data_IF_540677548137
#
_entry.id   IF_540677548137
#
_cell.length_a   1.000
_cell.length_b   1.000
_cell.length_c   1.000
_cell.angle_alpha   90.00
_cell.angle_beta   90.00
_cell.angle_gamma   90.00
#
_symmetry.space_group_name_H-M   'P 1'
#
loop_
_entity.id
_entity.type
_entity.pdbx_description
1 polymer ?
#
# COMPACT_ATOMS: atom_id res chain seq x y z
N UNK A 1 -28.20 19.44 -39.40
CA UNK A 1 -28.76 18.37 -38.44
C UNK A 1 -27.43 18.04 -37.94
N UNK A 2 -26.25 18.01 -37.90
CA UNK A 2 -24.83 17.53 -37.78
C UNK A 2 -24.15 18.28 -36.22
N UNK A 3 -24.47 19.52 -36.33
CA UNK A 3 -24.08 20.43 -34.79
C UNK A 3 -24.83 19.98 -33.54
N UNK A 4 -25.94 19.83 -33.47
CA UNK A 4 -26.43 19.75 -32.34
C UNK A 4 -26.08 17.91 -31.84
N UNK A 5 -25.72 17.00 -32.91
CA UNK A 5 -25.66 15.72 -32.59
C UNK A 5 -24.10 15.79 -31.57
N UNK A 6 -23.50 16.53 -32.04
CA UNK A 6 -22.11 16.09 -31.96
C UNK A 6 -21.87 16.94 -30.57
N UNK A 7 -22.58 17.39 -29.99
CA UNK A 7 -22.88 18.75 -28.89
C UNK A 7 -23.21 17.50 -27.57
N UNK A 8 -24.34 17.09 -27.89
CA UNK A 8 -24.93 15.89 -27.31
C UNK A 8 -24.17 14.36 -26.81
N UNK A 9 -23.01 14.42 -27.49
CA UNK A 9 -22.03 13.32 -27.47
C UNK A 9 -20.72 13.84 -26.32
N UNK A 10 -20.91 15.09 -27.03
CA UNK A 10 -19.56 15.89 -26.06
C UNK A 10 -19.80 15.67 -24.75
N UNK A 11 -21.07 16.04 -24.43
CA UNK A 11 -21.76 16.55 -22.89
C UNK A 11 -21.53 15.17 -21.97
N UNK A 12 -22.24 14.16 -23.26
CA UNK A 12 -22.18 12.57 -22.42
C UNK A 12 -21.10 11.93 -22.37
N UNK A 13 -19.85 12.05 -22.67
CA UNK A 13 -18.25 12.19 -22.53
C UNK A 13 -17.94 12.89 -21.70
N UNK A 14 -17.95 13.96 -21.70
CA UNK A 14 -17.69 14.94 -19.84
C UNK A 14 -18.38 14.43 -18.43
N UNK A 15 -20.00 14.00 -18.97
CA UNK A 15 -20.25 13.35 -17.75
C UNK A 15 -19.69 12.38 -17.53
N UNK A 16 -19.66 11.30 -18.54
CA UNK A 16 -18.87 9.91 -17.91
C UNK A 16 -17.33 10.28 -17.52
N UNK A 17 -16.84 10.83 -17.93
CA UNK A 17 -15.21 10.99 -17.37
C UNK A 17 -15.19 11.68 -15.93
N UNK A 18 -16.07 12.83 -15.54
CA UNK A 18 -16.60 13.24 -14.43
C UNK A 18 -16.86 12.20 -13.73
N UNK A 19 -18.05 11.42 -14.05
CA UNK A 19 -18.40 10.09 -13.10
C UNK A 19 -17.20 9.47 -12.50
N UNK A 20 -16.53 8.51 -14.00
CA UNK A 20 -15.58 8.12 -13.34
C UNK A 20 -14.30 8.38 -12.39
N UNK A 21 -14.46 9.97 -12.74
CA UNK A 21 -13.07 10.16 -11.90
C UNK A 21 -13.72 10.71 -10.33
N UNK A 22 -14.69 10.73 -9.97
CA UNK A 22 -15.88 10.68 -8.59
C UNK A 22 -15.84 9.16 -8.21
N UNK A 23 -16.14 8.22 -9.07
CA UNK A 23 -16.15 6.91 -8.71
C UNK A 23 -14.60 6.49 -7.92
N UNK A 24 -13.71 7.10 -8.47
CA UNK A 24 -12.37 6.55 -8.51
C UNK A 24 -12.39 7.24 -7.00
N UNK A 25 -12.25 8.43 -6.71
CA UNK A 25 -11.83 9.14 -6.11
C UNK A 25 -12.51 8.26 -4.63
N UNK A 26 -13.80 8.34 -4.66
CA UNK A 26 -14.33 7.44 -3.70
C UNK A 26 -13.81 5.79 -3.70
N UNK A 27 -13.59 5.80 -4.58
CA UNK A 27 -12.49 4.21 -4.32
C UNK A 27 -11.15 4.27 -4.08
N UNK A 28 -10.58 5.30 -3.78
CA UNK A 28 -9.24 5.38 -3.42
C UNK A 28 -9.56 6.13 -1.91
N UNK A 29 -10.64 6.60 -1.18
CA UNK A 29 -10.75 6.86 0.18
C UNK A 29 -11.59 5.81 0.95
N UNK A 30 -12.71 5.17 0.45
CA UNK A 30 -13.19 3.60 0.48
C UNK A 30 -12.11 3.31 1.84
N UNK A 31 -10.96 2.85 1.51
CA UNK A 31 -10.23 2.20 2.92
C UNK A 31 -9.68 3.43 4.15
N UNK A 32 -9.84 4.39 3.32
CA UNK A 32 -10.10 5.43 4.91
C UNK A 32 -11.64 5.36 5.51
N UNK A 33 -12.66 5.53 4.91
CA UNK A 33 -13.48 5.25 4.89
C UNK A 33 -14.11 3.69 5.99
N UNK A 34 -13.57 2.76 5.26
CA UNK A 34 -13.47 1.73 6.03
C UNK A 34 -12.76 2.02 7.28
N UNK A 35 -11.78 1.83 7.27
CA UNK A 35 -10.71 2.06 8.45
C UNK A 35 -11.67 2.96 9.64
N UNK A 36 -11.99 4.25 9.01
CA UNK A 36 -12.79 5.59 10.06
C UNK A 36 -14.25 4.67 10.59
N UNK A 37 -14.86 3.79 9.93
CA UNK A 37 -16.02 2.77 10.23
C UNK A 37 -15.55 1.88 11.47
N UNK A 38 -14.46 1.61 11.46
CA UNK A 38 -14.00 0.39 12.14
C UNK A 38 -13.50 0.79 13.35
N UNK A 39 -12.61 2.21 13.32
CA UNK A 39 -12.62 3.42 14.61
C UNK A 39 -13.85 3.73 15.35
N UNK A 40 -15.19 3.88 14.52
CA UNK A 40 -16.25 4.64 14.86
C UNK A 40 -17.44 3.80 15.46
N UNK A 41 -17.46 2.32 14.93
CA UNK A 41 -18.03 1.42 14.97
C UNK A 41 -18.10 0.58 16.31
N UNK A 42 -16.30 0.67 16.72
CA UNK A 42 -16.38 -0.40 18.04
C UNK A 42 -15.81 0.45 19.08
N UNK A 43 -17.06 0.83 20.01
CA UNK A 43 -16.74 0.85 21.24
C UNK A 43 -16.20 2.27 22.10
N UNK A 44 -17.28 2.81 22.65
CA UNK A 44 -17.48 3.65 23.78
C UNK A 44 -16.57 3.09 24.84
N UNK A 45 -15.74 4.50 25.22
CA UNK A 45 -15.12 4.28 26.57
C UNK A 45 -16.00 3.21 27.69
N UNK A 46 -15.19 2.87 28.80
CA UNK A 46 -15.03 1.34 28.68
C UNK A 46 -15.88 0.44 29.99
N UNK A 47 -17.06 -0.55 29.88
CA UNK A 47 -17.20 -0.81 30.70
C UNK A 47 -16.65 -2.37 30.90
N UNK A 48 -15.60 -2.49 31.69
CA UNK A 48 -15.02 -4.16 32.23
C UNK A 48 -15.56 -5.22 31.64
N UNK A 49 -15.06 -5.86 30.39
CA UNK A 49 -15.33 -7.05 29.77
C UNK A 49 -15.11 -6.74 28.45
N UNK A 50 -14.53 -8.37 28.07
CA UNK A 50 -14.01 -8.22 26.90
C UNK A 50 -15.08 -8.51 25.68
N UNK A 51 -14.95 -7.82 24.83
CA UNK A 51 -15.87 -7.73 23.42
C UNK A 51 -16.83 -9.18 23.39
N UNK A 52 -17.96 -9.11 22.85
CA UNK A 52 -18.86 -10.68 22.91
C UNK A 52 -18.53 -11.14 20.96
N UNK A 53 -17.36 -10.43 20.94
CA UNK A 53 -17.15 -10.79 19.15
C UNK A 53 -16.07 -11.53 19.80
N UNK A 54 -15.13 -11.29 20.93
CA UNK A 54 -14.13 -12.56 21.11
C UNK A 54 -14.46 -13.51 21.91
N UNK A 55 -15.64 -13.72 22.45
CA UNK A 55 -15.81 -14.57 22.97
C UNK A 55 -17.24 -15.53 21.84
N UNK A 56 -17.58 -15.05 20.66
CA UNK A 56 -17.59 -15.81 20.05
C UNK A 56 -16.91 -16.29 19.16
N UNK A 57 -15.88 -15.82 18.50
CA UNK A 57 -14.09 -15.93 17.89
C UNK A 57 -14.33 -17.70 19.01
N UNK A 58 -13.15 -17.55 20.34
CA UNK A 58 -12.91 -18.15 21.32
C UNK A 58 -14.07 -19.80 21.20
N UNK A 59 -15.51 -19.52 20.99
CA UNK A 59 -16.18 -20.48 21.01
C UNK A 59 -16.01 -21.43 19.70
N UNK A 60 -16.12 -20.62 18.80
CA UNK A 60 -15.64 -21.39 17.21
C UNK A 60 -14.50 -21.88 16.72
N UNK A 61 -13.24 -21.72 18.21
CA UNK A 61 -11.66 -21.62 17.73
C UNK A 61 -11.54 -22.90 19.24
N UNK A 62 -12.47 -23.55 19.97
CA UNK A 62 -12.64 -24.51 21.15
C UNK A 62 -12.25 -25.90 20.42
N UNK A 63 -12.77 -26.46 19.28
CA UNK A 63 -12.58 -27.60 18.64
C UNK A 63 -11.28 -27.65 17.89
N UNK A 64 -10.47 -28.35 18.22
CA UNK A 64 -8.80 -28.08 17.71
C UNK A 64 -7.99 -27.18 18.36
N UNK A 65 -6.98 -27.75 19.38
CA UNK A 65 -5.30 -27.85 19.22
C UNK A 65 -4.56 -26.25 20.13
N UNK A 66 -4.48 -26.62 21.40
CA UNK A 66 -3.20 -26.02 22.33
C UNK A 66 -3.33 -24.66 22.28
N UNK A 67 -3.65 -24.40 23.39
CA UNK A 67 -3.52 -22.50 23.86
C UNK A 67 -1.88 -22.00 23.87
N UNK A 68 -1.52 -21.21 22.97
CA UNK A 68 -0.65 -20.22 23.21
C UNK A 68 -0.85 -19.81 23.77
N UNK A 69 0.26 -19.28 24.98
CA UNK A 69 0.55 -18.61 26.38
C UNK A 69 0.38 -17.08 25.80
N UNK A 70 -0.80 -16.68 26.24
CA UNK A 70 -0.89 -15.30 26.06
C UNK A 70 -0.40 -14.05 27.09
N UNK A 71 0.85 -13.72 26.59
CA UNK A 71 1.63 -13.12 27.45
C UNK A 71 0.88 -11.82 27.55
N UNK A 72 0.40 -11.18 28.72
CA UNK A 72 -0.32 -10.02 29.42
C UNK A 72 1.20 -9.35 29.39
N UNK A 73 1.19 -8.08 28.65
CA UNK A 73 1.88 -6.81 28.54
C UNK A 73 1.63 -5.45 29.48
N UNK A 74 2.00 -5.02 30.00
CA UNK A 74 2.09 -3.84 30.31
C UNK A 74 2.68 -2.43 29.34
N UNK A 75 1.00 -1.79 29.17
CA UNK A 75 1.38 -1.03 28.70
C UNK A 75 2.53 0.42 29.36
N UNK A 76 3.50 0.74 28.83
CA UNK A 76 4.35 1.74 28.71
C UNK A 76 3.98 2.70 29.21
N UNK A 77 3.02 3.38 28.85
CA UNK A 77 2.17 4.77 29.25
C UNK A 77 1.05 5.26 29.82
N UNK A 78 0.27 3.86 29.87
CA UNK A 78 -1.50 4.00 30.74
C UNK A 78 -1.07 2.88 31.68
N UNK A 79 0.05 1.91 31.50
CA UNK A 79 0.15 1.18 32.76
C UNK A 79 -1.21 0.15 33.14
N UNK A 80 -2.07 0.17 31.38
CA UNK A 80 -3.00 -0.90 31.63
C UNK A 80 -2.69 -2.29 31.27
N UNK A 81 -2.65 -3.20 32.27
CA UNK A 81 -2.62 -4.69 31.66
C UNK A 81 -3.46 -5.13 30.84
N UNK A 82 -3.17 -5.48 29.71
CA UNK A 82 -3.50 -6.49 28.13
C UNK A 82 -2.88 -7.56 27.48
N UNK A 83 -3.93 -8.54 27.08
CA UNK A 83 -2.89 -9.08 26.12
C UNK A 83 -2.02 -8.28 25.34
N UNK A 84 -1.04 -8.83 25.30
CA UNK A 84 0.39 -7.97 24.56
C UNK A 84 -0.52 -8.62 22.72
N UNK A 85 -0.79 -7.38 22.10
CA UNK A 85 -1.52 -7.53 21.06
C UNK A 85 -0.48 -7.50 19.95
N UNK A 86 0.35 -8.63 19.67
CA UNK A 86 1.19 -8.50 18.32
C UNK A 86 2.07 -9.92 19.12
N UNK A 87 3.07 -10.04 17.68
CA UNK A 87 4.24 -11.29 18.09
C UNK A 87 4.74 -10.72 19.09
N UNK A 88 5.79 -11.22 20.17
CA UNK A 88 7.01 -10.96 20.66
C UNK A 88 8.27 -10.67 19.86
N UNK A 89 8.72 -9.38 20.16
CA UNK A 89 9.64 -9.01 19.42
C UNK A 89 10.78 -10.14 19.09
N UNK A 90 11.86 -10.46 18.72
CA UNK A 90 12.70 -11.81 18.59
C UNK A 90 13.88 -10.96 19.41
N UNK A 91 14.17 -11.95 20.01
CA UNK A 91 15.15 -11.22 21.02
C UNK A 91 16.64 -11.57 20.70
N UNK A 92 17.21 -10.95 19.80
CA UNK A 92 18.21 -10.55 18.76
C UNK A 92 19.26 -10.76 20.12
N UNK A 93 20.20 -11.73 19.67
CA UNK A 93 21.34 -11.24 20.16
C UNK A 93 22.45 -10.95 19.08
N UNK A 94 24.12 -10.32 19.83
CA UNK A 94 24.54 -9.48 18.14
C UNK A 94 25.52 -10.80 18.39
N UNK A 95 25.21 -11.99 17.52
CA UNK A 95 25.46 -13.29 17.32
C UNK A 95 25.77 -13.25 16.09
N UNK A 96 26.55 -13.89 15.05
CA UNK A 96 26.58 -14.47 13.94
C UNK A 96 25.20 -14.79 13.07
N UNK A 97 24.42 -15.87 13.72
CA UNK A 97 23.04 -16.57 13.51
C UNK A 97 22.02 -15.15 13.53
N UNK A 98 22.22 -13.98 14.28
CA UNK A 98 21.38 -13.37 14.08
C UNK A 98 21.18 -11.93 13.22
N UNK A 99 22.42 -11.27 13.06
CA UNK A 99 24.00 -10.27 12.56
C UNK A 99 24.72 -11.00 11.71
N UNK A 100 24.87 -11.80 10.19
CA UNK A 100 25.47 -12.82 9.70
C UNK A 100 27.35 -10.88 9.19
N UNK A 101 28.15 -10.66 9.67
CA UNK A 101 29.01 -10.01 9.79
C UNK A 101 29.67 -10.39 8.52
N UNK A 102 29.44 -9.85 7.31
CA UNK A 102 30.17 -9.93 6.35
C UNK A 102 31.73 -8.70 5.72
N UNK A 103 32.75 -9.25 5.33
CA UNK A 103 33.59 -8.16 4.94
C UNK A 103 33.41 -7.00 4.56
N UNK A 104 32.17 -6.94 3.76
CA UNK A 104 31.45 -5.56 3.88
C UNK A 104 30.70 -4.46 4.63
N UNK A 105 30.74 -3.62 4.52
CA UNK A 105 29.40 -3.04 5.33
C UNK A 105 27.84 -3.16 4.72
N UNK A 106 27.90 -4.00 5.40
CA UNK A 106 26.11 -4.54 5.35
C UNK A 106 25.03 -3.39 5.67
N UNK A 107 25.21 -2.29 6.17
CA UNK A 107 24.16 -1.32 6.23
C UNK A 107 24.47 -0.43 4.90
N UNK A 108 25.58 -0.38 4.67
CA UNK A 108 25.34 0.53 3.56
C UNK A 108 25.40 0.11 1.91
N UNK A 109 25.43 -1.27 1.98
CA UNK A 109 24.50 -1.82 0.92
C UNK A 109 23.39 -1.91 0.97
N UNK A 110 22.85 -2.28 1.96
CA UNK A 110 21.05 -2.25 2.55
C UNK A 110 20.69 -1.04 1.86
N UNK A 111 21.40 0.05 2.56
CA UNK A 111 21.49 1.69 2.12
C UNK A 111 21.04 2.28 0.73
N UNK A 112 22.28 1.58 0.00
CA UNK A 112 22.41 2.00 -1.42
C UNK A 112 21.10 1.17 -1.96
N UNK A 113 20.67 -0.34 -1.78
CA UNK A 113 19.85 -1.07 -2.18
C UNK A 113 18.24 -0.32 -2.02
N UNK A 114 18.18 0.33 -0.74
CA UNK A 114 16.56 1.06 -0.37
C UNK A 114 16.52 2.15 -0.99
N UNK A 115 17.50 3.25 -0.79
CA UNK A 115 17.63 4.09 -1.89
C UNK A 115 16.89 4.31 -3.04
N UNK A 116 17.76 3.46 -3.61
CA UNK A 116 17.85 3.80 -5.29
C UNK A 116 16.64 2.84 -5.20
N UNK A 117 15.58 2.05 -4.90
CA UNK A 117 14.31 1.54 -4.70
C UNK A 117 13.19 2.63 -4.64
N UNK A 118 13.87 3.08 -3.64
CA UNK A 118 12.95 4.27 -3.02
C UNK A 118 12.76 5.69 -4.00
N UNK A 119 13.31 6.29 -4.81
CA UNK A 119 13.64 6.98 -6.16
C UNK A 119 12.91 6.40 -6.74
N UNK A 120 12.97 5.69 -7.27
CA UNK A 120 12.20 5.05 -8.75
C UNK A 120 10.92 4.51 -8.11
N UNK A 121 10.60 4.09 -7.05
CA UNK A 121 9.04 3.73 -6.64
C UNK A 121 8.39 4.70 -6.42
N UNK A 122 8.73 6.19 -5.59
CA UNK A 122 8.38 7.34 -5.83
C UNK A 122 8.03 7.90 -7.03
N UNK A 123 9.00 7.84 -8.57
CA UNK A 123 8.81 7.97 -9.65
C UNK A 123 7.73 7.87 -10.19
N UNK A 124 7.58 6.01 -10.01
CA UNK A 124 6.63 5.41 -10.79
C UNK A 124 5.05 6.08 -10.19
N UNK A 125 4.88 6.07 -9.12
CA UNK A 125 4.12 6.85 -8.38
C UNK A 125 3.60 8.17 -8.74
N UNK A 126 4.81 8.56 -8.73
CA UNK A 126 4.18 10.11 -9.36
C UNK A 126 3.83 10.72 -10.77
N UNK A 127 4.21 9.61 -11.71
CA UNK A 127 4.12 9.88 -13.12
C UNK A 127 2.93 9.66 -13.68
N UNK A 128 1.60 8.73 -13.10
CA UNK A 128 0.51 7.84 -13.76
C UNK A 128 -0.29 9.07 -13.10
N UNK A 129 -0.08 9.51 -11.70
CA UNK A 129 -0.86 10.77 -11.22
C UNK A 129 -0.67 12.12 -11.89
N UNK A 130 0.37 12.30 -12.72
CA UNK A 130 0.71 13.63 -12.95
C UNK A 130 -0.34 13.49 -14.28
N UNK A 131 0.13 12.34 -15.02
CA UNK A 131 -0.66 12.21 -16.31
C UNK A 131 -2.11 11.82 -16.17
N UNK A 132 -2.70 11.75 -15.56
CA UNK A 132 -3.82 11.63 -14.89
C UNK A 132 -4.58 12.92 -15.01
N UNK A 133 -3.49 14.05 -14.03
CA UNK A 133 -4.14 15.40 -13.86
C UNK A 133 -4.59 16.09 -15.08
N UNK A 134 -3.10 15.88 -16.17
CA UNK A 134 -3.14 16.69 -17.23
C UNK A 134 -3.93 15.96 -18.61
N UNK A 135 -4.44 14.81 -18.60
CA UNK A 135 -5.08 14.58 -18.90
C UNK A 135 -6.62 15.04 -18.78
N UNK A 136 -6.66 15.13 -17.54
CA UNK A 136 -8.14 16.38 -16.79
C UNK A 136 -8.04 17.87 -17.52
N UNK A 137 -7.00 17.70 -17.31
CA UNK A 137 -6.71 19.85 -17.98
C UNK A 137 -6.98 19.71 -19.15
N UNK A 138 -6.88 18.63 -19.98
CA UNK A 138 -6.54 18.48 -21.29
C UNK A 138 -8.83 18.56 -21.79
N UNK A 139 -9.18 17.81 -21.09
CA UNK A 139 -10.68 17.35 -21.16
C UNK A 139 -11.32 18.84 -20.45
N UNK A 140 -10.83 19.93 -19.60
CA UNK A 140 -11.37 20.76 -19.19
C UNK A 140 -11.05 22.07 -20.47
N UNK A 141 -10.04 21.90 -20.86
CA UNK A 141 -9.70 22.69 -21.96
C UNK A 141 -10.54 22.78 -23.33
N UNK A 142 -10.95 23.96 -23.30
CA UNK A 142 -11.80 24.42 -24.45
C UNK A 142 -11.65 24.03 -25.63
N UNK A 143 -9.69 24.54 -25.80
CA UNK A 143 -8.91 24.73 -26.75
C UNK A 143 -8.86 23.54 -27.52
N UNK A 144 -8.95 22.58 -28.73
CA UNK A 144 -8.56 21.63 -28.87
C UNK A 144 -7.20 21.46 -29.62
N UNK A 145 -6.47 22.06 -29.88
CA UNK A 145 -5.36 22.35 -30.02
C UNK A 145 -4.10 22.13 -28.66
N UNK A 146 -4.53 22.81 -27.78
CA UNK A 146 -4.22 22.53 -26.33
C UNK A 146 -4.32 21.18 -25.66
N UNK A 147 -5.16 20.94 -26.48
CA UNK A 147 -5.86 19.76 -26.20
C UNK A 147 -5.25 18.38 -25.91
N UNK A 148 -5.18 18.41 -27.20
CA UNK A 148 -4.11 17.92 -27.54
C UNK A 148 -2.41 17.37 -27.29
N UNK A 149 -2.27 18.79 -27.14
CA UNK A 149 -0.36 18.22 -27.04
C UNK A 149 -0.55 18.20 -25.25
N UNK A 150 -1.63 18.38 -24.49
CA UNK A 150 -1.27 17.91 -23.51
C UNK A 150 -1.71 15.95 -23.52
N UNK A 151 -2.30 15.53 -24.29
CA UNK A 151 -2.46 14.34 -24.35
C UNK A 151 -1.39 13.20 -25.13
N UNK A 152 -0.97 14.28 -25.70
CA UNK A 152 0.40 13.79 -26.51
C UNK A 152 1.84 13.68 -25.16
N UNK A 153 1.00 14.70 -24.31
CA UNK A 153 2.52 14.70 -23.34
C UNK A 153 2.20 13.66 -22.66
N UNK A 154 1.06 13.37 -21.97
CA UNK A 154 0.49 12.14 -21.01
C UNK A 154 1.24 11.16 -21.99
N UNK A 155 1.06 10.24 -23.34
CA UNK A 155 1.29 9.28 -24.07
C UNK A 155 2.51 9.30 -23.66
N UNK A 156 3.81 10.50 -23.79
CA UNK A 156 4.98 10.43 -23.80
C UNK A 156 5.41 10.25 -22.68
N UNK A 157 4.79 10.61 -21.40
CA UNK A 157 5.33 10.03 -19.71
C UNK A 157 4.74 8.76 -19.40
N UNK A 158 3.68 8.17 -19.79
CA UNK A 158 3.70 7.39 -19.47
C UNK A 158 4.47 5.79 -20.32
N UNK A 159 4.91 6.05 -21.48
CA UNK A 159 5.93 5.53 -22.23
C UNK A 159 7.08 5.55 -21.55
N UNK A 160 7.77 6.54 -20.77
CA UNK A 160 8.50 6.63 -20.06
C UNK A 160 8.53 5.92 -18.55
N UNK A 161 7.41 6.10 -17.71
CA UNK A 161 6.97 5.62 -16.86
C UNK A 161 6.90 3.69 -16.77
N UNK A 162 6.90 3.02 -17.86
CA UNK A 162 7.09 1.64 -18.00
C UNK A 162 7.88 1.38 -17.99
N UNK A 163 9.22 1.74 -18.56
CA UNK A 163 10.26 1.41 -18.58
C UNK A 163 11.05 1.50 -16.68
N UNK A 164 10.61 2.67 -16.60
CA UNK A 164 10.73 3.23 -14.96
C UNK A 164 10.32 1.96 -14.02
N UNK A 165 9.21 1.12 -14.27
CA UNK A 165 8.24 0.12 -13.60
C UNK A 165 9.12 -0.97 -13.58
N UNK A 166 9.80 -1.37 -14.58
CA UNK A 166 10.33 -2.90 -14.62
C UNK A 166 12.03 -2.41 -13.96
N UNK A 167 12.43 -1.32 -13.95
CA UNK A 167 13.55 -0.95 -13.52
C UNK A 167 13.43 -1.17 -11.80
N UNK A 168 12.21 -0.06 -11.21
CA UNK A 168 11.89 -0.72 -9.89
C UNK A 168 11.55 -1.76 -9.79
N UNK A 169 10.86 -3.14 -10.41
CA UNK A 169 10.60 -4.15 -10.30
C UNK A 169 11.89 -4.85 -10.06
N UNK A 170 13.04 -4.77 -10.84
CA UNK A 170 14.15 -5.23 -10.51
C UNK A 170 14.88 -4.89 -9.37
N UNK A 171 14.92 -4.08 -9.22
CA UNK A 171 15.30 -3.23 -8.11
C UNK A 171 14.95 -3.61 -6.35
N UNK A 172 13.54 -3.74 -6.51
CA UNK A 172 12.55 -4.31 -5.37
C UNK A 172 12.90 -5.94 -5.20
N UNK A 173 13.33 -6.32 -6.01
CA UNK A 173 13.42 -7.88 -6.43
C UNK A 173 15.14 -8.01 -5.61
N UNK A 174 15.68 -7.13 -6.32
CA UNK A 174 17.13 -6.92 -5.24
C UNK A 174 17.39 -6.56 -3.72
N UNK A 175 16.25 -5.58 -3.60
CA UNK A 175 16.27 -5.23 -2.21
C UNK A 175 15.50 -6.42 -1.36
N UNK A 176 14.44 -7.11 -1.68
CA UNK A 176 14.41 -8.61 -1.24
C UNK A 176 15.39 -9.81 -0.51
N UNK A 177 16.06 -9.43 -1.79
CA UNK A 177 16.85 -10.17 -1.82
C UNK A 177 18.20 -9.71 -1.04
N UNK A 178 18.60 -8.62 -0.99
CA UNK A 178 19.65 -8.39 0.43
C UNK A 178 18.88 -8.32 1.79
N UNK A 179 17.74 -8.91 2.16
CA UNK A 179 17.10 -8.10 2.98
C UNK A 179 17.28 -10.14 3.63
N UNK A 180 17.16 -11.23 2.62
CA UNK A 180 16.69 -12.18 2.95
C UNK A 180 17.89 -12.74 3.41
N UNK A 181 19.62 -11.81 2.70
CA UNK A 181 20.58 -12.68 2.96
C UNK A 181 21.13 -11.66 4.05
N UNK A 182 21.21 -10.63 4.41
CA UNK A 182 22.10 -10.18 5.20
C UNK A 182 21.42 -9.61 6.27
N UNK A 183 20.02 -9.40 6.20
CA UNK A 183 18.94 -9.84 7.41
C UNK A 183 17.47 -10.43 7.54
N UNK A 184 18.08 -11.90 8.13
CA UNK A 184 17.08 -12.54 7.72
C UNK A 184 16.43 -12.93 9.02
N UNK A 185 16.81 -12.76 9.91
CA UNK A 185 15.70 -12.62 11.15
C UNK A 185 15.06 -10.86 11.80
N UNK A 186 15.26 -9.96 10.79
CA UNK A 186 14.89 -8.81 11.15
C UNK A 186 13.37 -8.93 9.87
N UNK A 187 13.90 -9.54 8.37
CA UNK A 187 12.79 -9.63 7.64
C UNK A 187 11.90 -10.21 7.87
N UNK A 188 12.35 -11.71 8.29
CA UNK A 188 11.39 -12.80 8.89
C UNK A 188 10.51 -12.37 9.98
N UNK A 189 10.66 -11.46 11.10
CA UNK A 189 10.10 -10.69 11.84
C UNK A 189 8.87 -9.45 11.19
N UNK A 190 9.44 -8.55 10.27
CA UNK A 190 8.60 -7.88 9.63
C UNK A 190 7.32 -8.66 8.84
N UNK A 191 8.16 -9.73 8.26
CA UNK A 191 7.05 -10.34 6.85
C UNK A 191 5.61 -11.13 7.79
N UNK A 192 6.25 -11.43 9.00
CA UNK A 192 5.19 -12.39 9.96
C UNK A 192 4.12 -11.06 10.14
N UNK A 193 4.26 -9.77 10.76
CA UNK A 193 3.43 -9.01 10.61
C UNK A 193 2.64 -8.07 10.31
N UNK A 194 3.49 -7.92 8.89
CA UNK A 194 2.59 -7.60 7.40
C UNK A 194 2.13 -8.76 6.28
N UNK A 195 1.94 -9.90 6.65
CA UNK A 195 1.70 -10.69 5.88
C UNK A 195 0.23 -10.46 5.34
N UNK A 196 -1.02 -10.15 6.38
CA UNK A 196 -2.34 -9.48 5.51
C UNK A 196 -1.96 -8.34 4.53
N UNK A 197 -1.19 -7.47 4.93
CA UNK A 197 -0.85 -6.13 3.93
C UNK A 197 -0.32 -6.56 2.53
N UNK A 198 0.62 -7.93 2.68
CA UNK A 198 1.60 -7.31 1.44
C UNK A 198 0.96 -8.77 0.67
N UNK A 199 -0.51 -9.49 1.09
CA UNK A 199 -1.37 -9.79 0.00
C UNK A 199 -2.44 -8.80 -0.63
N UNK A 200 -2.80 -7.72 -0.11
CA UNK A 200 -3.51 -6.67 0.05
C UNK A 200 -2.25 -6.12 -1.57
N UNK A 201 -1.30 -5.74 -1.07
CA UNK A 201 -0.57 -4.89 -2.16
C UNK A 201 0.25 -5.95 -3.29
N UNK A 202 0.12 -6.73 -3.05
CA UNK A 202 0.51 -7.53 -4.78
C UNK A 202 -0.94 -7.51 -5.29
N UNK A 203 -1.95 -7.42 -4.80
CA UNK A 203 -3.40 -7.29 -5.71
C UNK A 203 -3.50 -6.00 -6.07
N UNK A 204 -2.65 -4.91 -5.64
CA UNK A 204 -3.35 -3.98 -5.72
C UNK A 204 -2.35 -3.89 -6.68
N UNK A 205 -0.59 -3.80 -6.51
CA UNK A 205 0.28 -4.40 -7.81
C UNK A 205 -0.09 -4.32 -8.91
N UNK A 206 -0.64 -5.65 -9.45
CA UNK A 206 -1.35 -6.13 -10.39
C UNK A 206 -2.27 -5.50 -10.36
N UNK A 207 -3.03 -5.14 -9.84
CA UNK A 207 -4.66 -4.43 -10.41
C UNK A 207 -4.05 -3.14 -11.57
N UNK A 208 -2.75 -2.21 -10.60
CA UNK A 208 -2.44 -1.24 -10.92
C UNK A 208 -1.74 -1.33 -12.05
N UNK A 209 -0.77 -2.33 -12.62
CA UNK A 209 -0.21 -2.73 -13.46
C UNK A 209 -1.16 -3.36 -14.69
N UNK A 210 -2.21 -3.49 -14.42
CA UNK A 210 -3.00 -4.09 -15.53
C UNK A 210 -3.77 -2.89 -16.02
N UNK A 211 -4.10 -2.13 -15.75
CA UNK A 211 -4.44 -0.60 -16.00
C UNK A 211 -3.92 0.56 -16.50
N UNK A 212 -2.37 0.29 -16.16
CA UNK A 212 -1.28 1.61 -16.68
C UNK A 212 -1.29 0.77 -18.51
#
# INVERSE_FOLDING_TARGET
MGRLFNQMTRGKKKLFAVSALMVMGCLLLLPIFLSVTAVAGGGGAPAGGPPADVVAAQKAAGEEGEAEKVEMGRDVYYKTEGPAIGMPAPVTEDNETFYPRYNFESRVLLWVANQQHLYYGSFVLAVPIFCMCIEFAGMVSKDKAMAKKYDQLAYDFIKISLTAYSLTAILGGILIFTFLTLYPAFFGYLSSIFRPVMHIYALTFVAESATL
#
